data_IF_106578231708
#
_entry.id   IF_106578231708
#
_cell.length_a   1.000
_cell.length_b   1.000
_cell.length_c   1.000
_cell.angle_alpha   90.00
_cell.angle_beta   90.00
_cell.angle_gamma   90.00
#
_symmetry.space_group_name_H-M   'P 1'
#
loop_
_entity.id
_entity.type
_entity.pdbx_description
1 polymer ?
#
# COMPACT_ATOMS: atom_id res chain seq x y z
N UNK A 1 -27.96 -16.69 -74.56
CA UNK A 1 -26.84 -16.55 -73.58
C UNK A 1 -27.73 -15.31 -72.75
N UNK A 2 -27.96 -15.95 -71.45
CA UNK A 2 -28.43 -14.83 -70.81
C UNK A 2 -27.44 -14.29 -69.33
N UNK A 3 -26.62 -13.67 -69.06
CA UNK A 3 -26.22 -13.35 -67.88
C UNK A 3 -27.06 -12.91 -66.78
N UNK A 4 -27.02 -13.51 -65.50
CA UNK A 4 -27.66 -13.37 -64.45
C UNK A 4 -26.72 -12.37 -63.74
N UNK A 5 -26.77 -10.89 -63.47
CA UNK A 5 -26.06 -10.45 -62.93
C UNK A 5 -26.24 -10.45 -60.94
N UNK A 6 -25.38 -10.88 -60.55
CA UNK A 6 -25.93 -10.88 -58.98
C UNK A 6 -25.35 -9.58 -58.22
N UNK A 7 -26.39 -9.34 -58.02
CA UNK A 7 -26.41 -8.08 -56.83
C UNK A 7 -25.99 -8.61 -55.81
N UNK A 8 -24.54 -8.02 -55.39
CA UNK A 8 -24.30 -8.94 -53.99
C UNK A 8 -24.71 -7.06 -53.01
N UNK A 9 -25.84 -7.77 -52.31
CA UNK A 9 -26.49 -6.83 -50.84
C UNK A 9 -25.35 -7.05 -49.68
N UNK A 10 -24.44 -5.53 -49.82
CA UNK A 10 -23.54 -5.39 -48.38
C UNK A 10 -24.64 -5.56 -47.17
N UNK A 11 -25.07 -6.50 -46.30
CA UNK A 11 -25.35 -6.35 -45.36
C UNK A 11 -24.83 -5.08 -44.40
N UNK A 12 -25.32 -4.14 -43.67
CA UNK A 12 -25.12 -3.23 -42.74
C UNK A 12 -24.02 -3.90 -41.47
N UNK A 13 -22.76 -3.49 -41.39
CA UNK A 13 -22.22 -3.88 -39.98
C UNK A 13 -22.83 -3.79 -38.64
N UNK A 14 -24.06 -3.34 -38.33
CA UNK A 14 -24.31 -2.98 -37.44
C UNK A 14 -24.77 -3.89 -36.48
N UNK A 15 -25.52 -5.22 -37.38
CA UNK A 15 -26.24 -6.20 -36.67
C UNK A 15 -25.04 -7.24 -36.19
N UNK A 16 -23.95 -7.40 -36.85
CA UNK A 16 -23.70 -8.44 -36.48
C UNK A 16 -22.37 -8.41 -34.87
N UNK A 17 -22.13 -6.62 -34.25
CA UNK A 17 -22.16 -6.42 -33.39
C UNK A 17 -22.94 -7.09 -31.75
N UNK A 18 -24.41 -6.58 -32.36
CA UNK A 18 -25.28 -6.54 -31.60
C UNK A 18 -25.75 -8.53 -31.46
N UNK A 19 -25.47 -9.02 -32.49
CA UNK A 19 -25.53 -10.35 -32.52
C UNK A 19 -24.58 -11.59 -31.23
N UNK A 20 -23.10 -10.78 -31.75
CA UNK A 20 -22.53 -11.22 -31.06
C UNK A 20 -22.24 -10.81 -29.28
N UNK A 21 -22.80 -9.76 -29.27
CA UNK A 21 -23.20 -9.64 -27.53
C UNK A 21 -24.45 -10.43 -26.75
N UNK A 22 -25.71 -10.35 -27.66
CA UNK A 22 -27.11 -11.18 -27.13
C UNK A 22 -26.15 -12.86 -27.23
N UNK A 23 -25.43 -13.44 -28.32
CA UNK A 23 -24.81 -14.56 -28.38
C UNK A 23 -24.11 -15.08 -26.65
N UNK A 24 -22.99 -13.52 -26.38
CA UNK A 24 -21.94 -13.64 -24.84
C UNK A 24 -23.31 -13.99 -23.53
N UNK A 25 -24.18 -13.67 -24.04
CA UNK A 25 -25.23 -13.10 -23.15
C UNK A 25 -25.90 -14.41 -22.57
N UNK A 26 -26.22 -14.77 -23.92
CA UNK A 26 -26.60 -16.02 -23.67
C UNK A 26 -26.39 -17.03 -23.35
N UNK A 27 -24.45 -17.15 -23.66
CA UNK A 27 -23.81 -18.28 -22.66
C UNK A 27 -23.08 -18.24 -22.13
N UNK A 28 -23.39 -16.82 -21.16
CA UNK A 28 -23.36 -16.38 -19.73
C UNK A 28 -24.32 -17.41 -19.26
N UNK A 29 -24.96 -16.83 -19.11
CA UNK A 29 -26.64 -17.07 -18.78
C UNK A 29 -26.70 -18.80 -18.49
N UNK A 30 -26.26 -19.71 -19.63
CA UNK A 30 -26.23 -20.76 -19.81
C UNK A 30 -25.59 -21.64 -19.16
N UNK A 31 -24.04 -20.88 -18.79
CA UNK A 31 -23.02 -21.37 -17.69
C UNK A 31 -23.68 -21.36 -15.81
N UNK A 32 -24.39 -19.78 -16.29
CA UNK A 32 -24.88 -19.59 -14.71
C UNK A 32 -25.92 -20.78 -14.36
N UNK A 33 -26.83 -20.94 -15.37
CA UNK A 33 -27.55 -22.06 -15.12
C UNK A 33 -27.31 -23.50 -15.13
N UNK A 34 -26.03 -23.75 -14.96
CA UNK A 34 -25.55 -25.34 -14.72
C UNK A 34 -25.67 -26.03 -13.67
N UNK A 35 -25.92 -26.91 -13.09
CA UNK A 35 -26.23 -27.32 -11.84
C UNK A 35 -25.31 -27.03 -10.96
N UNK A 36 -25.38 -26.70 -9.71
CA UNK A 36 -23.90 -26.58 -8.98
C UNK A 36 -22.87 -25.21 -9.07
N UNK A 37 -22.96 -24.82 -9.83
CA UNK A 37 -22.24 -23.57 -10.73
C UNK A 37 -22.77 -22.86 -9.53
N UNK A 38 -23.58 -22.09 -9.14
CA UNK A 38 -24.01 -21.00 -8.10
C UNK A 38 -23.92 -21.98 -6.85
N UNK A 39 -23.89 -22.46 -6.76
CA UNK A 39 -23.58 -23.09 -5.28
C UNK A 39 -22.09 -22.86 -4.98
N UNK A 40 -21.20 -23.40 -5.70
CA UNK A 40 -19.78 -23.21 -5.99
C UNK A 40 -19.43 -21.69 -6.00
N UNK A 41 -19.80 -21.07 -6.64
CA UNK A 41 -19.59 -19.61 -6.78
C UNK A 41 -19.98 -18.70 -5.16
N UNK A 42 -20.86 -19.01 -4.31
CA UNK A 42 -21.52 -19.26 -3.59
C UNK A 42 -20.43 -19.39 -2.10
N UNK A 43 -19.99 -20.27 -2.30
CA UNK A 43 -19.11 -20.59 -1.41
C UNK A 43 -17.52 -20.40 -1.89
N UNK A 44 -17.23 -20.02 -2.81
CA UNK A 44 -16.14 -19.30 -3.45
C UNK A 44 -16.21 -17.68 -3.06
N UNK A 45 -17.35 -17.11 -2.58
CA UNK A 45 -17.74 -16.18 -2.14
C UNK A 45 -17.56 -16.20 -0.54
N UNK A 46 -17.95 -16.95 0.29
CA UNK A 46 -18.31 -17.04 1.55
C UNK A 46 -16.42 -17.41 1.88
N UNK A 47 -15.80 -18.11 1.01
CA UNK A 47 -14.34 -17.87 1.64
C UNK A 47 -13.83 -16.80 1.37
N UNK A 48 -13.90 -15.78 0.38
CA UNK A 48 -13.07 -14.43 0.33
C UNK A 48 -13.41 -13.65 1.07
N UNK A 49 -15.16 -13.58 2.09
CA UNK A 49 -15.63 -13.20 2.74
C UNK A 49 -14.56 -13.66 4.08
N UNK A 50 -14.55 -14.95 4.10
CA UNK A 50 -13.84 -15.39 5.40
C UNK A 50 -12.81 -14.95 5.96
N UNK A 51 -11.54 -15.19 4.41
CA UNK A 51 -10.42 -14.79 4.26
C UNK A 51 -9.43 -13.26 4.35
N UNK A 52 -11.25 -12.59 4.03
CA UNK A 52 -10.66 -10.68 4.13
C UNK A 52 -11.35 -10.91 5.75
N UNK A 53 -12.24 -11.32 6.60
CA UNK A 53 -12.89 -11.33 7.76
C UNK A 53 -11.38 -11.44 8.62
N UNK A 54 -10.84 -12.79 8.53
CA UNK A 54 -9.57 -13.11 9.17
C UNK A 54 -8.15 -12.26 9.13
N UNK A 55 -8.07 -11.73 8.29
CA UNK A 55 -7.24 -10.70 7.46
C UNK A 55 -7.61 -9.62 8.54
N UNK A 56 -8.44 -8.48 8.98
CA UNK A 56 -8.66 -7.31 9.28
C UNK A 56 -8.86 -7.70 10.64
N UNK A 57 -9.64 -9.37 10.90
CA UNK A 57 -9.79 -9.64 12.31
C UNK A 57 -8.23 -9.68 13.20
N UNK A 58 -7.30 -10.03 12.76
CA UNK A 58 -5.47 -9.99 12.87
C UNK A 58 -5.28 -8.88 13.18
N UNK A 59 -5.63 -7.83 11.90
CA UNK A 59 -4.94 -6.32 12.14
C UNK A 59 -5.59 -5.77 13.22
N UNK A 60 -7.16 -6.07 13.65
CA UNK A 60 -7.76 -5.69 14.93
C UNK A 60 -7.02 -6.10 16.00
N UNK A 61 -6.48 -7.52 16.09
CA UNK A 61 -5.82 -7.97 17.70
C UNK A 61 -4.59 -6.86 17.80
N UNK A 62 -3.93 -7.28 16.25
CA UNK A 62 -2.43 -6.34 16.93
C UNK A 62 -2.78 -5.17 17.15
N UNK A 63 -3.53 -4.31 16.73
CA UNK A 63 -4.12 -3.10 17.04
C UNK A 63 -3.97 -3.02 18.34
N UNK A 64 -5.32 -3.79 19.10
CA UNK A 64 -5.13 -3.87 20.66
C UNK A 64 -4.52 -4.39 21.28
N UNK A 65 -3.43 -5.19 20.86
CA UNK A 65 -2.37 -5.57 21.90
C UNK A 65 -1.44 -4.62 21.64
N UNK A 66 -1.22 -3.29 20.77
CA UNK A 66 -0.42 -2.30 20.76
C UNK A 66 -1.08 -1.25 21.38
N UNK A 67 -2.63 -1.03 21.63
CA UNK A 67 -2.94 0.36 22.22
C UNK A 67 -3.04 -0.68 23.66
N UNK A 68 -3.07 -1.91 24.29
CA UNK A 68 -2.48 -2.51 25.67
C UNK A 68 -1.25 -1.81 26.16
N UNK A 69 0.08 -2.04 25.10
CA UNK A 69 1.37 -1.55 25.50
C UNK A 69 1.41 -0.70 25.61
N UNK A 70 1.15 0.50 24.74
CA UNK A 70 0.96 1.85 25.05
C UNK A 70 0.46 2.05 26.11
N UNK A 71 -0.50 1.80 26.51
CA UNK A 71 -1.21 2.30 28.25
C UNK A 71 -0.30 1.63 29.13
N UNK A 72 0.10 0.31 28.93
CA UNK A 72 1.18 -0.18 30.10
C UNK A 72 2.25 0.60 30.16
N UNK A 73 3.12 1.29 29.29
CA UNK A 73 3.95 2.12 29.20
C UNK A 73 3.66 3.39 29.86
N UNK A 74 2.69 3.79 29.34
CA UNK A 74 2.23 5.13 30.36
C UNK A 74 1.64 5.22 31.79
N UNK A 75 1.09 4.05 32.00
CA UNK A 75 1.20 3.67 33.87
C UNK A 75 2.36 3.26 34.55
N UNK A 76 3.55 2.93 33.46
CA UNK A 76 4.91 2.63 34.47
C UNK A 76 5.46 4.15 34.29
N UNK A 77 4.91 4.88 33.38
CA UNK A 77 5.60 6.48 32.95
C UNK A 77 5.05 7.07 34.87
N UNK A 78 3.85 7.13 34.79
CA UNK A 78 2.84 7.67 35.66
C UNK A 78 3.55 7.26 37.38
N UNK A 79 3.91 6.22 37.55
CA UNK A 79 4.40 5.57 38.57
C UNK A 79 5.49 5.66 38.71
N UNK A 80 6.80 6.23 37.58
CA UNK A 80 7.96 6.86 38.22
C UNK A 80 8.08 8.32 38.13
N UNK A 81 7.33 9.06 38.26
CA UNK A 81 7.16 10.30 38.62
C UNK A 81 8.01 10.53 40.00
N UNK A 82 9.33 11.28 40.51
CA UNK A 82 9.69 11.45 41.24
C UNK A 82 8.76 11.98 42.10
N UNK A 83 8.17 12.27 43.59
CA UNK A 83 7.73 12.96 44.10
C UNK A 83 8.61 14.12 44.38
N UNK A 84 8.21 15.76 44.10
CA UNK A 84 9.43 16.19 44.37
C UNK A 84 9.29 16.47 45.75
N UNK A 85 10.08 16.29 46.53
CA UNK A 85 9.77 17.17 47.51
C UNK A 85 10.04 18.67 47.78
N UNK A 86 8.90 19.30 47.72
CA UNK A 86 8.77 20.82 47.63
C UNK A 86 9.87 21.36 48.66
N UNK A 87 11.14 21.43 48.56
CA UNK A 87 12.26 21.94 49.17
C UNK A 87 12.81 23.66 48.85
N UNK A 88 12.87 24.17 49.63
CA UNK A 88 12.88 25.97 49.05
C UNK A 88 14.15 26.18 48.45
N UNK A 89 14.29 27.09 47.53
CA UNK A 89 15.46 27.97 47.00
C UNK A 89 16.69 28.06 48.44
N UNK A 90 17.74 27.90 48.03
CA UNK A 90 18.75 28.59 48.57
C UNK A 90 20.12 28.64 47.03
N UNK A 91 19.52 29.93 46.47
CA UNK A 91 21.19 30.21 45.41
C UNK A 91 22.17 29.91 46.11
N UNK A 92 23.37 29.27 45.22
CA UNK A 92 24.56 29.71 45.63
C UNK A 92 25.45 29.80 44.17
N UNK A 93 26.01 30.99 43.85
CA UNK A 93 26.46 30.75 42.50
C UNK A 93 27.95 30.27 42.76
N UNK A 94 28.60 29.45 41.67
CA UNK A 94 30.01 29.23 41.85
C UNK A 94 30.13 28.82 40.49
N UNK A 95 30.91 29.96 39.72
CA UNK A 95 31.85 29.83 38.50
C UNK A 95 32.73 28.77 38.34
N UNK A 96 32.88 28.02 37.49
CA UNK A 96 34.39 27.02 36.99
C UNK A 96 34.59 27.05 35.66
N UNK A 97 35.67 27.91 35.30
CA UNK A 97 36.53 27.74 33.78
C UNK A 97 36.86 26.74 33.88
N UNK A 98 37.38 25.62 32.75
CA UNK A 98 38.05 24.83 32.51
C UNK A 98 38.22 24.33 30.67
N UNK A 99 39.23 25.29 30.34
CA UNK A 99 39.87 25.08 29.27
C UNK A 99 40.48 23.57 29.07
N UNK A 100 40.24 22.85 28.31
CA UNK A 100 41.12 21.11 27.86
C UNK A 100 40.98 21.09 26.02
N UNK A 101 42.07 21.81 26.40
CA UNK A 101 43.02 21.20 25.06
C UNK A 101 43.51 19.47 25.13
N UNK A 102 43.67 19.00 23.92
CA UNK A 102 44.40 17.57 23.58
C UNK A 102 44.08 17.17 22.12
N UNK A 103 44.97 17.75 21.59
CA UNK A 103 45.46 17.26 20.63
C UNK A 103 46.42 15.69 20.74
N UNK A 104 45.58 14.12 19.99
CA UNK A 104 46.96 13.14 20.10
C UNK A 104 46.73 12.83 18.43
N UNK A 105 47.38 13.14 17.41
CA UNK A 105 47.88 12.43 16.18
C UNK A 105 48.02 10.59 16.11
N UNK A 106 48.16 9.92 16.04
CA UNK A 106 48.90 8.29 15.82
C UNK A 106 48.99 8.00 14.54
N UNK A 107 49.74 7.80 13.83
CA UNK A 107 49.83 7.13 12.80
C UNK A 107 50.14 5.06 12.62
N UNK A 108 49.81 4.72 11.62
CA UNK A 108 50.02 3.29 11.26
C UNK A 108 48.04 2.38 11.15
N UNK A 109 48.24 1.33 10.50
CA UNK A 109 49.44 0.48 9.79
C UNK A 109 48.81 0.26 8.23
N UNK A 110 49.92 0.52 6.92
CA UNK A 110 49.69 -0.40 5.82
C UNK A 110 49.95 -1.83 5.76
N UNK A 111 49.09 -2.42 5.00
CA UNK A 111 48.86 -3.97 4.63
C UNK A 111 47.61 -4.72 4.65
N UNK A 112 47.31 -4.70 3.53
CA UNK A 112 47.31 -6.18 2.45
C UNK A 112 46.23 -6.21 1.15
N UNK A 113 47.76 -6.80 0.21
CA UNK A 113 47.09 -6.94 -0.79
C UNK A 113 45.99 -7.81 -0.92
N UNK A 114 45.55 -8.34 -1.93
CA UNK A 114 44.75 -9.14 -2.94
C UNK A 114 43.56 -9.76 -2.34
N UNK A 115 42.40 -9.48 -3.12
CA UNK A 115 41.37 -10.58 -3.72
C UNK A 115 40.92 -9.54 -5.00
N UNK A 116 40.60 -10.27 -5.91
CA UNK A 116 40.47 -10.13 -7.76
C UNK A 116 38.96 -9.52 -7.82
N UNK A 117 39.27 -8.92 -9.22
CA UNK A 117 38.18 -8.16 -9.61
C UNK A 117 37.19 -9.01 -10.11
N UNK A 118 36.13 -9.94 -8.96
CA UNK A 118 34.84 -10.33 -9.09
C UNK A 118 34.15 -8.79 -10.45
N UNK A 119 33.23 -9.30 -11.24
CA UNK A 119 32.65 -8.12 -11.93
C UNK A 119 31.25 -7.24 -10.99
N UNK A 120 31.77 -6.82 -10.12
CA UNK A 120 30.68 -6.36 -9.53
C UNK A 120 29.80 -5.39 -10.08
N UNK A 121 28.66 -5.79 -10.24
CA UNK A 121 27.62 -4.69 -11.34
C UNK A 121 27.04 -4.16 -9.80
N UNK A 122 28.00 -2.52 -9.93
CA UNK A 122 27.88 -1.79 -8.62
C UNK A 122 27.41 -1.20 -9.73
N UNK A 123 26.29 -0.93 -9.53
CA UNK A 123 24.39 -0.20 -10.10
C UNK A 123 25.54 1.14 -8.92
N UNK A 124 26.18 1.72 -9.27
CA UNK A 124 26.01 2.87 -7.82
C UNK A 124 24.78 3.44 -8.05
N UNK A 125 23.87 2.80 -7.28
CA UNK A 125 22.83 3.33 -6.43
C UNK A 125 23.11 5.05 -5.86
N UNK A 126 23.01 5.89 -6.53
CA UNK A 126 23.42 7.15 -6.11
C UNK A 126 22.50 7.15 -4.79
N UNK A 127 22.89 7.30 -3.63
CA UNK A 127 22.75 7.09 -2.60
C UNK A 127 22.23 7.91 -1.86
N UNK A 128 21.51 8.29 -2.44
CA UNK A 128 19.74 9.40 -1.83
C UNK A 128 19.81 9.28 -0.69
N UNK A 129 20.37 10.23 -0.49
CA UNK A 129 20.22 10.26 1.72
C UNK A 129 18.90 10.16 1.66
N UNK A 130 18.44 8.90 2.79
CA UNK A 130 16.97 8.92 2.98
C UNK A 130 15.78 10.17 3.16
N UNK A 131 15.46 10.29 2.89
CA UNK A 131 14.14 11.95 3.17
C UNK A 131 14.31 12.22 4.61
N UNK A 132 14.09 13.72 5.00
CA UNK A 132 13.74 13.75 6.38
C UNK A 132 12.17 13.47 6.48
N UNK A 133 12.11 13.60 8.15
CA UNK A 133 10.51 12.89 8.50
C UNK A 133 9.97 14.37 7.89
N UNK A 134 10.04 15.69 7.90
CA UNK A 134 9.13 16.20 7.50
C UNK A 134 8.66 16.52 6.06
N UNK A 135 9.94 16.22 5.18
CA UNK A 135 9.91 15.84 3.60
C UNK A 135 8.68 14.74 3.41
N UNK A 136 8.83 13.77 4.14
CA UNK A 136 8.17 12.51 4.01
C UNK A 136 6.70 12.83 4.60
N UNK A 137 6.31 13.61 5.56
CA UNK A 137 5.04 14.17 5.70
C UNK A 137 4.45 15.11 4.63
N UNK A 138 5.37 15.75 4.08
CA UNK A 138 4.57 16.25 2.86
C UNK A 138 4.28 15.49 1.81
N UNK A 139 5.18 14.10 1.65
CA UNK A 139 4.60 13.47 0.50
C UNK A 139 3.61 12.67 0.41
N UNK A 140 3.38 12.05 2.09
CA UNK A 140 1.99 11.89 2.48
C UNK A 140 1.06 12.72 2.15
N UNK A 141 0.93 13.84 2.88
CA UNK A 141 0.19 14.99 2.40
C UNK A 141 -0.70 14.95 1.45
N UNK A 142 0.46 15.07 0.55
CA UNK A 142 0.61 14.96 -1.02
C UNK A 142 -0.46 14.10 -1.89
N UNK A 143 0.14 12.95 -1.59
CA UNK A 143 -0.25 11.22 -1.95
C UNK A 143 -2.20 11.34 -1.37
N UNK A 144 -2.11 11.78 -0.07
CA UNK A 144 -3.77 11.51 0.43
C UNK A 144 -4.85 12.58 -0.42
N UNK A 145 -3.94 13.47 -1.02
CA UNK A 145 -5.02 14.79 -1.04
C UNK A 145 -6.16 14.49 -1.89
N UNK A 146 -5.73 13.32 -2.68
CA UNK A 146 -6.88 12.72 -4.38
C UNK A 146 -8.19 12.52 -3.66
N UNK A 147 -8.04 11.68 -2.48
CA UNK A 147 -9.69 10.71 -2.28
C UNK A 147 -9.68 11.19 -1.17
N UNK A 148 -9.41 12.61 -0.21
CA UNK A 148 -10.07 12.69 1.29
C UNK A 148 -9.80 12.19 2.36
N UNK A 149 -10.83 12.29 3.40
CA UNK A 149 -10.44 11.36 4.31
C UNK A 149 -11.19 10.01 4.28
N UNK A 150 -10.43 9.34 5.46
CA UNK A 150 -10.94 7.93 5.02
C UNK A 150 -12.35 7.67 5.12
N UNK A 151 -13.42 8.24 5.73
CA UNK A 151 -14.94 8.25 6.10
C UNK A 151 -15.11 8.66 4.87
N UNK A 152 -14.15 8.73 3.83
CA UNK A 152 -14.83 9.41 2.67
C UNK A 152 -14.42 8.71 1.57
N UNK A 153 -13.16 7.67 1.43
CA UNK A 153 -12.69 6.92 0.38
C UNK A 153 -13.80 6.26 -0.03
N UNK A 154 -14.50 5.03 0.50
CA UNK A 154 -15.75 4.81 -0.15
C UNK A 154 -16.29 5.04 -0.76
N UNK A 155 -16.97 6.31 -0.84
CA UNK A 155 -17.83 7.21 -1.66
C UNK A 155 -16.78 7.56 -2.99
N UNK A 156 -15.78 8.68 -2.27
CA UNK A 156 -15.06 8.93 -3.85
C UNK A 156 -14.52 7.97 -4.64
N UNK A 157 -14.07 6.95 -3.87
CA UNK A 157 -14.08 5.74 -5.06
C UNK A 157 -14.54 5.14 -6.15
N UNK A 158 -16.19 4.92 -4.80
CA UNK A 158 -17.31 4.74 -6.16
C UNK A 158 -17.69 5.74 -7.27
N UNK A 159 -17.80 6.84 -6.56
CA UNK A 159 -18.55 8.24 -7.53
C UNK A 159 -16.94 8.09 -8.97
N UNK A 160 -15.62 7.83 -8.45
CA UNK A 160 -14.92 7.83 -9.93
C UNK A 160 -14.51 7.03 -10.51
N UNK A 161 -15.24 5.42 -10.32
CA UNK A 161 -15.42 4.33 -10.95
C UNK A 161 -16.66 4.39 -11.42
N UNK A 162 -17.86 5.00 -10.77
CA UNK A 162 -18.89 5.47 -11.60
C UNK A 162 -19.08 6.34 -12.80
N UNK A 163 -17.89 6.92 -12.61
CA UNK A 163 -17.76 8.20 -14.05
C UNK A 163 -17.30 7.55 -15.14
N UNK A 164 -15.81 7.11 -14.23
CA UNK A 164 -14.91 5.96 -15.45
C UNK A 164 -15.42 4.82 -16.64
N UNK A 165 -16.99 4.21 -15.64
CA UNK A 165 -17.88 3.48 -16.32
C UNK A 165 -18.39 3.51 -17.53
N UNK A 166 -19.25 5.34 -16.94
CA UNK A 166 -20.08 6.07 -17.79
C UNK A 166 -18.65 6.46 -18.76
N UNK A 167 -17.53 6.76 -19.57
CA UNK A 167 -16.80 7.32 -20.19
C UNK A 167 -16.39 5.65 -21.17
N UNK A 168 -16.63 4.80 -20.43
CA UNK A 168 -16.71 3.03 -21.05
C UNK A 168 -15.08 2.76 -20.81
N UNK A 169 -15.45 1.62 -21.32
CA UNK A 169 -14.41 0.02 -20.96
C UNK A 169 -12.60 0.92 -20.30
N UNK A 170 -12.48 1.70 -21.68
CA UNK A 170 -10.80 2.18 -21.46
C UNK A 170 -10.88 3.10 -20.35
N UNK A 171 -11.55 3.85 -20.12
CA UNK A 171 -11.68 4.65 -19.25
C UNK A 171 -11.70 4.36 -17.85
N UNK A 172 -12.86 2.83 -17.45
CA UNK A 172 -12.46 1.39 -16.44
C UNK A 172 -11.04 1.46 -16.04
N UNK A 173 -10.55 0.70 -17.53
CA UNK A 173 -8.95 0.57 -17.10
C UNK A 173 -8.38 1.52 -16.70
N UNK A 174 -8.15 2.33 -16.65
CA UNK A 174 -7.30 3.36 -16.85
C UNK A 174 -7.59 4.18 -15.36
N UNK A 175 -8.75 3.85 -14.85
CA UNK A 175 -9.42 3.96 -13.60
C UNK A 175 -8.58 3.04 -12.50
N UNK A 176 -8.35 1.77 -12.97
CA UNK A 176 -8.17 0.84 -11.90
C UNK A 176 -6.26 1.19 -12.34
N UNK A 177 -5.42 1.13 -12.94
CA UNK A 177 -4.29 1.48 -13.43
C UNK A 177 -4.19 2.49 -12.78
N UNK A 178 -4.54 3.49 -12.70
CA UNK A 178 -4.67 4.76 -11.75
C UNK A 178 -4.44 4.30 -10.31
N UNK A 179 -5.14 3.56 -9.71
CA UNK A 179 -5.24 2.89 -8.14
C UNK A 179 -4.24 2.03 -8.29
N UNK A 180 -3.68 1.36 -8.91
CA UNK A 180 -2.72 0.50 -8.77
C UNK A 180 -1.25 1.18 -8.58
N UNK A 181 -1.00 2.35 -9.54
CA UNK A 181 0.11 3.40 -9.65
C UNK A 181 -0.19 4.01 -7.96
N UNK A 182 -1.54 4.49 -7.90
CA UNK A 182 -1.34 4.76 -5.70
C UNK A 182 -1.04 3.88 -5.09
N UNK A 183 -1.44 3.20 -4.87
CA UNK A 183 -1.00 1.74 -4.00
C UNK A 183 0.61 1.38 -3.82
N UNK A 184 1.01 1.01 -5.37
CA UNK A 184 2.55 1.62 -5.38
C UNK A 184 3.13 2.17 -4.65
N UNK A 185 2.66 3.47 -4.89
CA UNK A 185 3.65 4.82 -4.27
C UNK A 185 3.42 5.09 -2.90
N UNK A 186 2.07 4.32 -2.21
CA UNK A 186 1.71 4.04 -1.13
C UNK A 186 3.00 3.43 -0.32
N UNK A 187 3.27 1.81 -0.68
CA UNK A 187 4.03 1.35 -0.18
C UNK A 187 5.32 1.80 -0.24
N UNK A 188 5.75 2.40 -1.56
CA UNK A 188 7.43 3.08 -1.50
C UNK A 188 6.97 3.80 -0.31
N UNK A 189 6.09 4.97 0.28
CA UNK A 189 6.50 5.66 0.68
C UNK A 189 6.19 4.99 2.89
N UNK A 190 5.52 3.89 2.32
CA UNK A 190 6.22 2.71 3.86
C UNK A 190 7.60 2.55 3.65
N UNK A 191 7.79 2.41 2.81
CA UNK A 191 9.46 1.48 2.50
C UNK A 191 10.26 2.77 2.87
N UNK A 192 10.20 4.46 2.62
CA UNK A 192 10.67 5.62 2.89
C UNK A 192 10.62 5.23 4.04
N UNK A 193 9.29 5.41 5.07
CA UNK A 193 9.26 5.30 6.86
C UNK A 193 10.08 4.78 7.22
N UNK A 194 9.80 3.33 6.67
CA UNK A 194 10.91 2.41 7.92
C UNK A 194 12.53 2.83 7.72
N UNK A 195 12.87 3.23 6.65
CA UNK A 195 13.96 4.07 6.77
C UNK A 195 14.35 5.04 7.45
N UNK A 196 13.57 6.05 7.41
CA UNK A 196 13.57 7.09 8.27
C UNK A 196 13.73 6.37 9.94
N UNK A 197 12.39 5.46 10.18
CA UNK A 197 12.35 5.22 11.79
C UNK A 197 13.80 4.39 12.02
N UNK A 198 14.35 3.87 11.61
CA UNK A 198 15.49 2.92 11.64
C UNK A 198 16.57 4.10 11.90
N UNK A 199 16.67 5.23 12.00
CA UNK A 199 17.89 6.03 12.44
C UNK A 199 17.66 6.33 13.80
N UNK A 200 18.62 6.40 14.21
CA UNK A 200 18.61 6.66 15.89
C UNK A 200 18.35 8.10 15.76
N UNK A 201 16.78 8.25 16.83
CA UNK A 201 16.55 9.40 16.66
C UNK A 201 17.66 10.13 18.09
N UNK A 202 18.04 11.32 17.72
CA UNK A 202 18.73 12.08 18.75
C UNK A 202 17.73 13.52 19.17
N UNK A 203 18.28 13.45 20.39
CA UNK A 203 17.22 14.42 21.15
C UNK A 203 16.64 14.19 22.75
N UNK A 204 16.34 15.29 23.17
CA UNK A 204 15.46 14.88 24.73
C UNK A 204 14.22 13.47 24.24
N UNK A 205 14.30 12.75 25.49
CA UNK A 205 12.98 12.15 25.85
C UNK A 205 11.76 12.83 24.97
N UNK A 206 10.89 14.01 25.00
CA UNK A 206 10.21 14.58 24.81
C UNK A 206 10.14 14.68 23.41
N UNK A 207 11.20 14.87 22.92
CA UNK A 207 11.29 15.06 21.38
C UNK A 207 11.58 13.40 21.00
N UNK A 208 12.07 12.85 21.43
CA UNK A 208 11.44 11.15 20.98
C UNK A 208 10.58 10.75 20.63
N UNK A 209 9.91 11.36 21.92
CA UNK A 209 8.11 10.69 21.81
C UNK A 209 7.57 11.32 20.74
N UNK A 210 7.66 12.82 20.75
CA UNK A 210 6.96 13.54 19.28
C UNK A 210 7.25 12.78 18.01
N UNK A 211 8.34 12.16 17.60
CA UNK A 211 9.14 11.76 16.63
C UNK A 211 8.10 10.21 16.50
N UNK A 212 8.27 9.65 17.49
CA UNK A 212 7.55 8.60 17.42
C UNK A 212 5.96 8.51 17.05
N UNK A 213 5.33 9.32 17.99
CA UNK A 213 4.17 9.55 17.46
C UNK A 213 3.83 10.45 15.91
N UNK A 214 4.91 10.81 15.30
CA UNK A 214 4.48 10.98 14.10
C UNK A 214 4.54 10.37 13.49
N UNK A 215 5.92 9.21 13.23
CA UNK A 215 6.08 8.19 12.76
C UNK A 215 4.75 7.27 12.77
N UNK A 216 4.25 6.89 13.85
CA UNK A 216 3.39 5.89 14.23
C UNK A 216 1.90 6.68 13.36
N UNK A 217 1.34 8.05 13.18
CA UNK A 217 0.22 8.57 12.63
C UNK A 217 0.71 8.27 11.29
N UNK A 218 1.53 8.51 10.50
CA UNK A 218 2.25 8.38 8.87
C UNK A 218 2.05 6.82 8.70
N UNK A 219 2.50 6.07 9.66
CA UNK A 219 2.35 4.54 9.48
C UNK A 219 0.76 3.92 9.28
N UNK A 220 -0.32 4.65 9.91
CA UNK A 220 -1.03 4.17 10.20
C UNK A 220 -2.24 4.92 8.82
N UNK A 221 -2.08 5.80 8.97
CA UNK A 221 -2.40 6.82 7.66
C UNK A 221 -1.93 6.21 6.57
N UNK A 222 -0.76 5.74 5.69
CA UNK A 222 -0.71 5.22 5.31
C UNK A 222 -1.02 3.83 4.70
N UNK A 223 -0.52 2.91 6.06
CA UNK A 223 -1.35 1.37 5.50
C UNK A 223 -2.42 1.07 5.62
N UNK A 224 -3.57 2.42 6.04
CA UNK A 224 -4.87 2.14 6.15
C UNK A 224 -5.38 2.42 5.00
N UNK A 225 -5.29 3.46 4.24
CA UNK A 225 -5.26 3.98 2.64
C UNK A 225 -4.95 3.01 1.73
N UNK A 226 -3.68 2.51 1.79
CA UNK A 226 -3.20 1.41 0.72
C UNK A 226 -3.74 0.24 0.75
N UNK A 227 -4.22 -0.26 1.88
CA UNK A 227 -4.75 -1.28 2.22
C UNK A 227 -6.05 -1.40 1.62
N UNK A 228 -7.23 -0.25 1.65
CA UNK A 228 -8.40 0.41 1.41
C UNK A 228 -8.48 -0.04 -0.18
N UNK A 229 -7.31 1.08 -1.17
CA UNK A 229 -7.30 0.33 -2.31
C UNK A 229 -6.98 -1.20 -3.00
N UNK A 230 -5.96 -2.00 -2.28
CA UNK A 230 -5.44 -2.94 -2.67
C UNK A 230 -6.72 -3.52 -2.59
N UNK A 231 -7.35 -3.83 -1.29
CA UNK A 231 -8.80 -4.37 -1.26
C UNK A 231 -9.96 -4.14 -2.07
N UNK A 232 -9.98 -3.10 -2.72
CA UNK A 232 -10.69 -2.21 -4.03
C UNK A 232 -10.67 -2.95 -5.04
N UNK A 233 -9.18 -2.98 -5.55
CA UNK A 233 -8.76 -3.87 -6.36
C UNK A 233 -8.94 -5.08 -6.82
N UNK A 234 -8.86 -5.97 -5.35
CA UNK A 234 -8.54 -7.23 -5.73
C UNK A 234 -10.62 -7.57 -5.86
N UNK A 235 -11.12 -6.79 -5.30
CA UNK A 235 -13.26 -6.73 -5.21
C UNK A 235 -13.25 -6.48 -6.84
N UNK A 236 -12.56 -5.87 -7.54
CA UNK A 236 -13.34 -5.28 -8.68
C UNK A 236 -12.55 -5.64 -10.00
N UNK A 237 -11.18 -5.65 -10.28
CA UNK A 237 -10.26 -6.24 -10.53
C UNK A 237 -9.22 -7.16 -10.46
N UNK A 238 -9.79 -8.57 -10.07
CA UNK A 238 -8.80 -9.73 -9.90
C UNK A 238 -8.09 -9.92 -10.76
N UNK A 239 -6.60 -10.07 -10.54
CA UNK A 239 -5.38 -10.22 -10.90
C UNK A 239 -5.34 -11.03 -11.83
N UNK A 240 -6.48 -12.12 -12.09
CA UNK A 240 -7.03 -13.35 -12.69
C UNK A 240 -8.15 -13.63 -12.96
N UNK A 241 -8.78 -13.30 -14.22
CA UNK A 241 -9.81 -13.61 -14.68
C UNK A 241 -10.35 -14.91 -13.85
N UNK A 242 -11.22 -14.82 -13.56
CA UNK A 242 -11.85 -16.11 -12.52
C UNK A 242 -12.02 -17.41 -13.79
N UNK A 243 -12.12 -17.05 -15.14
CA UNK A 243 -12.07 -17.83 -16.20
C UNK A 243 -11.09 -18.58 -16.36
N UNK A 244 -9.99 -18.17 -15.78
CA UNK A 244 -8.51 -18.92 -15.74
C UNK A 244 -8.12 -19.89 -14.74
N UNK A 245 -9.11 -19.65 -13.67
CA UNK A 245 -8.84 -20.48 -12.80
C UNK A 245 -8.99 -21.63 -12.76
N UNK A 246 -9.72 -22.15 -13.89
CA UNK A 246 -9.60 -23.96 -14.33
C UNK A 246 -9.05 -23.83 -15.46
N UNK A 247 -7.59 -24.47 -15.09
CA UNK A 247 -6.80 -24.98 -16.12
C UNK A 247 -7.08 -26.62 -16.60
N UNK A 248 -8.15 -26.86 -16.89
CA UNK A 248 -8.99 -27.44 -17.48
C UNK A 248 -8.96 -27.46 -19.39
N UNK A 249 -7.58 -28.31 -19.63
CA UNK A 249 -7.35 -27.89 -20.84
C UNK A 249 -8.02 -29.23 -21.33
N UNK A 250 -9.50 -28.71 -21.91
CA UNK A 250 -10.26 -29.53 -22.91
C UNK A 250 -9.31 -30.34 -24.49
N UNK A 251 -8.98 -31.15 -23.72
CA UNK A 251 -8.32 -31.74 -25.26
C UNK A 251 -9.13 -32.21 -25.56
N UNK A 252 -9.94 -31.71 -26.63
CA UNK A 252 -10.68 -32.33 -27.79
C UNK A 252 -9.53 -33.62 -28.73
N UNK A 253 -10.32 -35.22 -28.47
CA UNK A 253 -9.56 -35.87 -28.66
C UNK A 253 -10.49 -35.62 -29.41
N UNK A 254 -9.79 -35.69 -30.91
CA UNK A 254 -10.01 -35.88 -32.53
C UNK A 254 -10.03 -37.17 -33.16
#
# INVERSE_FOLDING_TARGET
MGRCAATSLKVPSGDAKAHKQAQQCAARERWFAKPGVQDEQREKARIRVAKYVRSVMGAYQNLTKLTMIRRKQEELMASQSPTIPTTESSTTTLLHDGSGDYTQEACGDESDEGNGPSPSFLYASEEFAPPSLEELHIRVVDWQTEWGKESEWGRAFNDTLQKARQGGWRDTDHFFAQCEVHVRRGKELIVQLKHVARRPPKGTRDRLTDIYLQIYNLLQSLIAETKFFEVRLDDFAPAVPYSRLSEIRYYHRV
#
